data_IF_004685577141
#
_entry.id   IF_004685577141
#
_cell.length_a   1.000
_cell.length_b   1.000
_cell.length_c   1.000
_cell.angle_alpha   90.00
_cell.angle_beta   90.00
_cell.angle_gamma   90.00
#
_symmetry.space_group_name_H-M   'P 1'
#
loop_
_entity.id
_entity.type
_entity.pdbx_description
1 polymer ?
#
# COMPACT_ATOMS: atom_id res chain seq x y z
N UNK A 1 25.00 -13.41 -11.62
CA UNK A 1 25.34 -13.26 -9.75
C UNK A 1 24.13 -13.20 -9.41
N UNK A 2 23.63 -14.27 -8.22
CA UNK A 2 22.13 -14.23 -7.59
C UNK A 2 22.54 -13.14 -6.61
N UNK A 3 21.26 -12.35 -6.24
CA UNK A 3 21.11 -11.32 -5.35
C UNK A 3 20.75 -12.13 -4.55
N UNK A 4 21.69 -12.61 -3.40
CA UNK A 4 20.63 -13.18 -1.80
C UNK A 4 19.86 -12.27 -1.10
N UNK A 5 18.53 -12.80 -1.66
CA UNK A 5 17.20 -11.49 -1.03
C UNK A 5 18.02 -10.98 0.11
N UNK A 6 17.84 -9.59 0.46
CA UNK A 6 18.18 -8.97 1.44
C UNK A 6 18.88 -8.93 2.43
N UNK A 7 20.04 -9.55 2.38
CA UNK A 7 21.40 -9.61 3.18
C UNK A 7 22.36 -8.12 3.01
N UNK A 8 21.88 -7.59 2.23
CA UNK A 8 22.81 -6.01 1.98
C UNK A 8 22.28 -4.79 2.82
N UNK A 9 21.37 -4.35 3.40
CA UNK A 9 20.36 -3.54 4.19
C UNK A 9 20.04 -3.45 5.72
N UNK A 10 20.91 -2.27 5.93
CA UNK A 10 20.83 -2.48 7.30
C UNK A 10 19.58 -1.99 8.00
N UNK A 11 18.91 -2.10 7.38
CA UNK A 11 17.56 -1.67 7.53
C UNK A 11 16.19 -2.28 6.92
N UNK A 12 15.23 -3.23 7.46
CA UNK A 12 14.24 -4.03 7.15
C UNK A 12 12.89 -3.97 6.81
N UNK A 13 12.22 -3.82 5.65
CA UNK A 13 10.69 -3.20 5.40
C UNK A 13 10.37 -4.34 6.40
N UNK A 14 9.11 -3.91 6.97
CA UNK A 14 8.35 -4.61 7.68
C UNK A 14 7.01 -5.27 6.60
N UNK A 15 7.20 -7.03 6.77
CA UNK A 15 6.14 -7.62 5.85
C UNK A 15 4.87 -6.99 5.52
N UNK A 16 4.60 -6.74 4.71
CA UNK A 16 2.84 -6.31 4.26
C UNK A 16 2.43 -7.82 4.13
N UNK A 17 0.49 -7.57 4.60
CA UNK A 17 -0.25 -8.15 4.24
C UNK A 17 -1.27 -7.14 3.39
N UNK A 18 -1.16 -7.14 1.78
CA UNK A 18 -1.36 -6.73 1.04
C UNK A 18 -1.67 -6.78 -0.17
N UNK A 19 -2.90 -7.41 -0.99
CA UNK A 19 -3.07 -7.68 -2.13
C UNK A 19 -2.34 -7.53 -3.24
N UNK A 20 -1.55 -8.32 -4.16
CA UNK A 20 -0.89 -7.82 -5.09
C UNK A 20 0.75 -7.01 -5.11
N UNK A 21 1.35 -6.99 -3.60
CA UNK A 21 2.36 -6.36 -3.05
C UNK A 21 3.21 -6.97 -3.40
N UNK A 22 4.45 -5.97 -4.26
CA UNK A 22 5.83 -6.40 -4.87
C UNK A 22 6.98 -6.93 -3.93
N UNK A 23 6.59 -6.93 -3.02
CA UNK A 23 7.44 -7.12 -1.85
C UNK A 23 8.65 -8.27 -2.54
N UNK A 24 8.42 -9.42 -2.67
CA UNK A 24 9.26 -10.65 -3.34
C UNK A 24 9.67 -10.49 -4.28
N UNK A 25 9.79 -9.40 -5.03
CA UNK A 25 10.08 -8.93 -6.67
C UNK A 25 11.15 -7.89 -6.48
N UNK A 26 11.04 -7.22 -5.62
CA UNK A 26 12.35 -6.36 -5.50
C UNK A 26 13.39 -6.60 -5.95
N UNK A 27 14.16 -7.39 -5.55
CA UNK A 27 15.75 -8.12 -6.18
C UNK A 27 15.43 -7.78 -7.31
N UNK A 28 14.35 -8.44 -7.88
CA UNK A 28 14.24 -9.08 -9.50
C UNK A 28 14.37 -7.30 -10.24
N UNK A 29 13.24 -6.92 -10.14
CA UNK A 29 12.96 -5.23 -9.83
C UNK A 29 14.36 -4.94 -10.30
N UNK A 30 15.20 -4.84 -8.93
CA UNK A 30 16.31 -3.94 -8.92
C UNK A 30 17.26 -3.67 -10.19
N UNK A 31 17.24 -5.25 -10.61
CA UNK A 31 18.04 -5.36 -11.93
C UNK A 31 17.73 -4.44 -12.94
N UNK A 32 16.94 -3.80 -13.06
CA UNK A 32 16.97 -3.23 -13.99
C UNK A 32 16.39 -1.49 -13.52
N UNK A 33 17.28 -1.46 -12.80
CA UNK A 33 16.94 0.19 -12.24
C UNK A 33 18.73 0.32 -13.24
N UNK A 34 18.95 1.53 -14.06
CA UNK A 34 20.05 2.20 -14.45
C UNK A 34 20.73 2.67 -13.02
N UNK A 35 22.14 2.33 -13.30
CA UNK A 35 23.05 2.59 -11.97
C UNK A 35 23.14 4.24 -11.46
N UNK A 36 22.66 4.73 -13.10
CA UNK A 36 22.90 6.61 -12.82
C UNK A 36 21.36 7.33 -12.49
N UNK A 37 20.88 6.41 -12.19
CA UNK A 37 19.29 7.00 -11.21
C UNK A 37 19.25 7.42 -10.16
N UNK A 38 19.43 8.78 -10.18
CA UNK A 38 19.20 9.38 -8.74
C UNK A 38 17.85 9.74 -8.08
N UNK A 39 17.06 10.40 -8.32
CA UNK A 39 15.63 10.14 -8.05
C UNK A 39 14.32 9.80 -8.77
N UNK A 40 13.67 9.00 -8.11
CA UNK A 40 12.81 8.03 -8.31
C UNK A 40 11.20 8.21 -8.18
N UNK A 41 10.67 8.05 -8.65
CA UNK A 41 8.98 7.96 -8.62
C UNK A 41 8.64 6.49 -8.38
N UNK A 42 7.69 6.32 -7.40
CA UNK A 42 7.05 5.14 -7.22
C UNK A 42 5.36 5.79 -7.16
N UNK A 43 4.79 5.07 -8.56
CA UNK A 43 3.97 6.37 -9.14
C UNK A 43 2.60 5.70 -8.11
N UNK A 44 2.29 4.24 -7.81
CA UNK A 44 1.10 3.61 -7.53
C UNK A 44 2.04 2.49 -6.54
N UNK A 45 1.98 3.36 -5.14
CA UNK A 45 3.12 2.63 -3.77
C UNK A 45 2.51 1.49 -3.03
N UNK A 46 1.00 1.69 -2.95
CA UNK A 46 0.28 0.28 -2.03
C UNK A 46 0.96 0.36 -1.09
N UNK A 47 1.78 -0.47 -0.82
CA UNK A 47 2.45 -1.20 0.40
C UNK A 47 3.81 -0.67 0.89
N UNK A 48 3.71 0.58 -0.13
CA UNK A 48 5.58 1.13 -0.34
C UNK A 48 6.72 -0.05 -0.50
N UNK A 49 6.47 -1.02 -0.62
CA UNK A 49 7.41 -2.16 -0.47
C UNK A 49 8.37 -1.91 -1.74
N UNK A 50 8.78 -1.11 -3.03
CA UNK A 50 9.34 -0.79 -4.08
C UNK A 50 9.67 1.06 -3.71
N UNK A 51 9.25 1.40 -3.41
CA UNK A 51 9.52 2.76 -2.45
C UNK A 51 10.55 2.84 -1.73
N UNK A 52 10.05 2.01 -0.49
CA UNK A 52 11.45 1.74 0.20
C UNK A 52 12.70 0.87 -0.09
N UNK A 53 12.78 -0.24 -1.16
CA UNK A 53 13.76 -0.38 -1.74
C UNK A 53 14.79 0.66 -2.33
N UNK A 54 13.81 1.42 -3.17
CA UNK A 54 14.51 2.34 -3.72
C UNK A 54 15.24 3.81 -2.79
N UNK A 55 14.68 3.61 -1.57
CA UNK A 55 15.21 4.56 -0.49
C UNK A 55 16.80 3.68 0.22
N UNK A 56 16.35 2.22 0.30
CA UNK A 56 17.66 1.26 0.65
C UNK A 56 18.61 1.58 -0.35
N UNK A 57 18.73 1.91 -1.62
CA UNK A 57 19.48 1.67 -2.55
C UNK A 57 20.05 3.60 -2.57
N UNK A 58 19.77 4.32 -1.69
CA UNK A 58 20.64 5.58 -1.61
C UNK A 58 19.83 6.71 -3.02
N UNK A 59 18.91 6.40 -3.10
CA UNK A 59 17.98 6.74 -4.25
C UNK A 59 16.91 7.99 -3.11
N UNK A 60 16.68 9.13 -4.00
CA UNK A 60 15.86 10.07 -3.80
C UNK A 60 14.38 9.85 -3.92
N UNK A 61 13.26 9.29 -3.37
CA UNK A 61 12.09 8.70 -3.71
C UNK A 61 11.25 9.47 -3.67
N UNK A 62 10.07 9.54 -4.49
CA UNK A 62 8.95 10.20 -4.87
C UNK A 62 7.98 8.89 -4.48
N UNK A 63 7.55 9.33 -3.57
CA UNK A 63 6.44 8.08 -3.59
C UNK A 63 4.63 8.46 -3.87
N UNK A 64 4.22 7.96 -4.15
CA UNK A 64 2.32 8.03 -4.64
C UNK A 64 1.67 7.08 -4.31
N UNK A 65 0.43 7.54 -3.50
CA UNK A 65 -0.40 6.67 -3.29
C UNK A 65 -2.18 7.61 -3.62
N UNK A 66 -2.99 7.29 -3.92
CA UNK A 66 -4.35 7.50 -3.86
C UNK A 66 -5.03 7.24 -2.82
N UNK A 67 -4.95 6.21 -2.11
CA UNK A 67 -6.07 6.08 -0.43
C UNK A 67 -4.40 6.55 0.18
N UNK A 68 -5.33 7.26 0.67
CA UNK A 68 -4.02 7.81 1.87
C UNK A 68 -3.52 6.97 3.20
N UNK A 69 -4.37 5.92 3.37
CA UNK A 69 -3.56 4.60 4.11
C UNK A 69 -2.81 3.64 3.99
N UNK A 70 -2.44 4.53 2.42
CA UNK A 70 -1.19 3.68 1.33
C UNK A 70 -0.23 4.50 2.21
N UNK A 71 -0.50 6.70 1.37
CA UNK A 71 0.21 7.18 1.50
C UNK A 71 0.87 7.44 3.15
N UNK A 72 0.38 6.72 3.90
CA UNK A 72 0.56 7.14 5.55
C UNK A 72 1.75 6.19 5.61
N UNK A 73 1.71 4.65 5.15
CA UNK A 73 2.81 4.38 4.42
C UNK A 73 3.95 4.92 4.40
N UNK A 74 3.94 5.73 3.23
CA UNK A 74 4.92 6.15 2.28
C UNK A 74 5.70 7.35 3.12
N UNK A 75 4.36 8.17 4.40
CA UNK A 75 5.13 9.10 5.25
C UNK A 75 5.49 8.76 6.66
N UNK A 76 4.81 7.79 6.52
CA UNK A 76 6.08 6.77 7.83
C UNK A 76 7.34 6.03 7.70
N UNK A 77 7.83 5.83 6.67
CA UNK A 77 8.62 5.22 5.98
C UNK A 77 9.68 5.47 5.20
N UNK A 78 9.18 5.99 3.98
CA UNK A 78 9.89 7.08 2.69
C UNK A 78 10.31 8.18 2.90
N UNK A 79 9.65 9.02 3.27
CA UNK A 79 9.78 10.61 3.87
C UNK A 79 10.10 10.60 5.17
N UNK A 80 9.71 10.07 6.31
CA UNK A 80 10.46 9.90 7.38
C UNK A 80 11.60 9.41 7.47
N UNK A 81 12.50 10.23 8.12
CA UNK A 81 14.14 10.09 8.45
C UNK A 81 14.56 9.35 10.00
N UNK A 82 13.96 9.74 10.94
CA UNK A 82 14.31 9.67 12.07
C UNK A 82 12.91 9.57 13.42
N UNK A 83 11.97 10.10 12.91
CA UNK A 83 11.11 9.71 14.41
C UNK A 83 10.51 8.81 14.23
N UNK A 84 10.36 7.91 15.56
CA UNK A 84 9.66 7.09 16.11
C UNK A 84 8.63 7.02 17.08
N UNK A 85 7.98 6.08 16.98
CA UNK A 85 7.07 6.23 18.26
C UNK A 85 7.80 5.23 19.30
N UNK A 86 7.58 6.27 20.63
CA UNK A 86 8.57 5.90 21.77
C UNK A 86 6.85 5.56 23.16
N UNK A 87 7.61 5.15 24.22
CA UNK A 87 6.86 4.89 25.49
C UNK A 87 5.67 5.53 25.67
N UNK A 88 6.16 7.12 25.57
CA UNK A 88 4.77 8.30 25.56
C UNK A 88 3.93 8.29 25.03
N UNK A 89 4.51 8.25 23.19
CA UNK A 89 3.31 8.19 22.24
C UNK A 89 2.33 7.27 22.41
N UNK A 90 3.18 5.98 22.93
CA UNK A 90 1.91 4.67 23.33
C UNK A 90 1.11 5.11 24.64
N UNK A 91 1.59 5.49 25.79
CA UNK A 91 0.95 5.59 26.53
C UNK A 91 -0.19 6.69 26.28
N UNK A 92 -0.30 7.78 24.98
CA UNK A 92 -0.88 8.86 24.85
C UNK A 92 -2.20 8.35 23.67
N UNK A 93 -1.71 7.13 23.01
CA UNK A 93 -2.58 6.86 22.21
C UNK A 93 -3.15 5.65 22.44
N UNK A 94 -3.38 5.05 23.89
CA UNK A 94 -3.71 4.19 24.38
C UNK A 94 -4.99 4.29 25.58
N UNK A 95 -4.39 5.90 25.75
CA UNK A 95 -5.49 6.56 26.64
C UNK A 95 -6.89 6.54 26.35
N UNK A 96 -7.56 6.81 27.24
CA UNK A 96 -9.38 6.73 26.79
C UNK A 96 -9.59 7.80 25.81
N UNK A 97 -11.11 7.53 25.05
CA UNK A 97 -11.64 8.50 23.83
C UNK A 97 -11.70 9.89 24.30
N UNK A 98 -10.81 10.67 24.21
CA UNK A 98 -11.00 12.57 24.33
C UNK A 98 -12.31 13.04 23.89
N UNK A 99 -12.91 12.14 22.92
CA UNK A 99 -14.23 12.81 22.47
C UNK A 99 -15.24 11.82 22.05
N UNK A 100 -15.71 10.96 23.37
CA UNK A 100 -16.66 9.78 22.62
C UNK A 100 -17.86 10.09 21.45
N UNK A 101 -18.61 11.41 21.14
CA UNK A 101 -19.42 11.77 20.29
C UNK A 101 -19.04 12.11 18.87
N UNK A 102 -17.65 12.28 19.25
CA UNK A 102 -16.53 12.44 17.72
C UNK A 102 -15.94 11.29 17.41
N UNK A 103 -15.55 10.74 18.22
CA UNK A 103 -14.81 9.34 17.54
C UNK A 103 -15.85 8.01 18.18
N UNK A 104 -16.71 7.77 17.14
CA UNK A 104 -17.27 6.66 17.57
C UNK A 104 -17.81 5.79 16.19
N UNK A 105 -17.01 6.35 15.16
CA UNK A 105 -17.73 6.08 13.64
C UNK A 105 -17.10 4.28 13.50
N UNK A 106 -16.01 3.93 14.19
CA UNK A 106 -15.65 2.18 13.67
C UNK A 106 -16.55 1.97 15.33
N UNK A 107 -16.76 1.93 16.02
CA UNK A 107 -17.60 0.82 16.76
C UNK A 107 -19.61 1.10 16.18
N UNK A 108 -19.90 2.41 15.38
CA UNK A 108 -21.04 2.15 14.46
C UNK A 108 -21.29 1.40 13.28
N UNK A 109 -19.48 1.25 13.00
CA UNK A 109 -19.93 0.92 11.18
C UNK A 109 -19.44 -1.00 11.49
N UNK A 110 -18.85 -1.25 12.66
CA UNK A 110 -17.75 -2.44 12.31
C UNK A 110 -18.07 -3.05 13.41
N UNK A 111 -18.95 -2.75 14.54
CA UNK A 111 -19.30 -3.92 15.72
C UNK A 111 -19.94 -4.68 15.20
N UNK A 112 -19.63 -6.35 15.59
CA UNK A 112 -20.05 -7.40 15.44
C UNK A 112 -20.22 -7.51 13.51
N UNK A 113 -19.28 -6.91 12.95
CA UNK A 113 -18.77 -7.34 12.01
C UNK A 113 -17.79 -7.46 11.59
N UNK A 114 -16.79 -6.94 11.83
CA UNK A 114 -14.96 -7.28 11.21
C UNK A 114 -14.69 -7.41 12.93
N UNK A 115 -15.18 -6.54 13.76
CA UNK A 115 -14.62 -6.36 15.74
C UNK A 115 -15.67 -6.39 16.32
N UNK A 116 -14.79 -7.17 17.71
CA UNK A 116 -16.35 -7.20 18.75
C UNK A 116 -16.19 -5.47 19.23
N UNK A 117 -16.77 -5.56 20.09
CA UNK A 117 -17.47 -3.91 20.79
C UNK A 117 -16.34 -3.55 21.53
N UNK A 118 -15.48 -4.37 22.56
CA UNK A 118 -14.62 -3.46 23.47
C UNK A 118 -12.72 -3.31 22.10
N UNK A 119 -12.69 -3.97 20.52
CA UNK A 119 -12.28 -3.70 20.00
C UNK A 119 -12.62 -2.70 19.16
N UNK A 120 -13.60 -2.43 18.55
CA UNK A 120 -13.78 -0.81 17.42
C UNK A 120 -14.13 0.05 18.87
N UNK A 121 -14.23 -0.16 19.83
CA UNK A 121 -14.28 1.18 20.77
C UNK A 121 -12.52 1.69 21.08
N UNK A 122 -11.88 0.57 21.00
CA UNK A 122 -10.43 0.52 21.28
C UNK A 122 -9.66 1.64 19.88
N UNK A 123 -10.37 1.06 19.05
CA UNK A 123 -10.01 1.66 17.83
C UNK A 123 -10.19 2.98 17.79
N UNK A 124 -11.83 3.44 18.01
CA UNK A 124 -12.30 5.01 17.76
C UNK A 124 -11.34 5.53 18.84
N UNK A 125 -11.06 4.76 20.45
CA UNK A 125 -9.88 5.47 21.66
C UNK A 125 -9.01 5.90 20.66
N UNK A 126 -8.03 4.78 20.12
CA UNK A 126 -6.83 4.58 19.66
C UNK A 126 -6.48 6.04 18.60
N UNK A 127 -7.87 6.36 17.69
CA UNK A 127 -7.77 7.47 16.91
C UNK A 127 -8.00 8.61 17.03
N UNK A 128 -8.69 8.98 18.19
CA UNK A 128 -9.18 10.08 18.84
C UNK A 128 -8.12 10.78 19.60
N UNK A 129 -6.92 9.77 19.66
CA UNK A 129 -5.38 10.62 20.67
C UNK A 129 -4.40 10.35 19.49
N UNK A 130 -4.42 10.27 18.22
CA UNK A 130 -3.32 10.22 17.31
C UNK A 130 -3.14 11.74 16.99
N UNK A 131 -3.65 12.45 16.34
CA UNK A 131 -3.84 13.89 16.20
C UNK A 131 -3.19 14.20 17.64
N UNK A 132 -3.15 14.25 18.51
CA UNK A 132 -2.32 14.92 19.88
C UNK A 132 -0.59 14.48 19.71
N UNK A 133 -0.31 13.28 19.05
CA UNK A 133 1.35 13.67 18.68
C UNK A 133 1.65 15.32 18.01
N UNK A 134 2.79 15.43 18.24
CA UNK A 134 3.24 16.64 17.91
C UNK A 134 3.78 16.64 16.51
N UNK A 135 4.50 15.28 15.95
CA UNK A 135 4.99 15.03 14.93
C UNK A 135 4.26 14.24 13.91
N UNK A 136 3.99 14.81 12.34
CA UNK A 136 3.05 14.02 11.42
C UNK A 136 3.79 12.77 11.10
N UNK A 137 5.46 12.09 10.70
CA UNK A 137 5.63 11.14 11.18
C UNK A 137 5.42 10.22 11.89
N UNK A 138 5.14 10.75 13.30
CA UNK A 138 4.54 9.57 14.65
C UNK A 138 3.12 9.48 14.81
N UNK A 139 2.48 10.38 13.76
CA UNK A 139 0.76 10.61 13.75
C UNK A 139 0.45 9.24 12.21
N UNK A 140 1.58 9.28 11.28
CA UNK A 140 1.61 8.41 10.07
C UNK A 140 2.04 6.80 10.16
N UNK A 141 2.52 7.08 11.00
CA UNK A 141 3.60 5.82 11.89
C UNK A 141 2.54 4.93 13.00
N UNK A 142 1.86 5.42 14.04
CA UNK A 142 0.72 5.26 14.48
C UNK A 142 -0.14 4.62 13.54
N UNK A 143 -1.09 5.66 12.71
CA UNK A 143 -2.00 5.15 11.44
C UNK A 143 -1.66 3.99 11.10
N UNK A 144 -0.32 3.67 10.51
CA UNK A 144 -0.04 2.45 9.40
C UNK A 144 0.36 1.60 10.50
N UNK A 145 0.97 1.46 11.62
CA UNK A 145 0.89 0.19 12.36
C UNK A 145 -0.82 -0.30 12.71
N UNK A 146 -1.94 0.78 13.10
CA UNK A 146 -3.12 0.60 13.45
C UNK A 146 -3.74 -0.32 12.50
N UNK A 147 -3.56 0.05 11.33
CA UNK A 147 -3.92 -0.14 9.82
C UNK A 147 -3.38 -1.96 9.79
N UNK A 148 -1.93 -2.21 10.04
CA UNK A 148 -1.70 -3.38 9.92
C UNK A 148 -2.10 -4.08 10.80
N UNK A 149 -2.43 -3.89 12.25
CA UNK A 149 -3.30 -4.77 13.48
C UNK A 149 -4.26 -4.67 12.89
N UNK A 150 -5.39 -4.35 12.19
CA UNK A 150 -6.38 -4.83 12.09
C UNK A 150 -6.78 -5.74 10.58
N UNK A 151 -5.50 -4.70 9.63
CA UNK A 151 -5.19 -6.59 8.69
C UNK A 151 -5.13 -7.75 9.15
N UNK A 152 -4.25 -7.83 10.02
CA UNK A 152 -3.71 -9.03 11.08
C UNK A 152 -5.26 -9.92 11.81
N UNK A 153 -6.38 -9.32 11.90
CA UNK A 153 -7.45 -9.61 12.29
C UNK A 153 -8.25 -10.55 11.16
N UNK A 154 -8.04 -10.21 9.89
CA UNK A 154 -8.66 -10.90 8.86
C UNK A 154 -7.40 -11.74 8.36
N UNK A 155 -8.02 -12.96 7.66
CA UNK A 155 -7.22 -14.01 6.72
C UNK A 155 -6.96 -13.88 5.38
N UNK A 156 -7.47 -13.09 4.95
CA UNK A 156 -7.18 -12.81 3.91
C UNK A 156 -6.33 -11.04 3.66
N UNK A 157 -6.08 -10.58 4.84
CA UNK A 157 -5.71 -9.27 4.69
C UNK A 157 -6.27 -7.37 4.35
N UNK A 158 -7.52 -8.23 3.99
CA UNK A 158 -8.63 -7.19 3.29
C UNK A 158 -10.06 -7.64 4.05
N UNK A 159 -11.10 -6.42 3.45
CA UNK A 159 -12.25 -6.15 4.61
C UNK A 159 -13.44 -6.85 2.95
N UNK A 160 -13.43 -7.66 2.40
CA UNK A 160 -13.94 -7.79 1.71
C UNK A 160 -15.27 -8.83 1.36
N UNK A 161 -15.54 -9.29 2.83
CA UNK A 161 -16.13 -10.15 3.39
C UNK A 161 -16.74 -10.08 4.87
N UNK A 162 -17.81 -10.53 5.10
CA UNK A 162 -18.44 -10.55 6.43
C UNK A 162 -17.90 -11.43 7.19
N UNK A 163 -16.67 -12.53 7.16
CA UNK A 163 -16.30 -13.58 7.83
C UNK A 163 -15.16 -13.70 9.13
N UNK A 164 -14.98 -12.38 9.30
CA UNK A 164 -13.77 -12.13 10.15
C UNK A 164 -14.43 -12.84 11.64
N UNK A 165 -15.62 -12.70 12.26
CA UNK A 165 -15.44 -12.92 13.39
C UNK A 165 -16.62 -14.75 13.15
N UNK A 166 -16.55 -15.04 12.47
CA UNK A 166 -16.66 -16.25 11.92
C UNK A 166 -15.77 -17.38 12.38
N UNK A 167 -14.59 -16.45 11.78
CA UNK A 167 -12.98 -16.92 11.57
C UNK A 167 -12.56 -17.04 13.09
N UNK A 168 -13.01 -15.65 13.65
CA UNK A 168 -12.26 -15.68 15.08
C UNK A 168 -12.81 -16.44 16.49
N UNK A 169 -14.35 -17.19 15.75
CA UNK A 169 -14.64 -18.13 16.34
C UNK A 169 -14.45 -19.63 16.07
N UNK A 170 -14.01 -20.03 15.04
CA UNK A 170 -13.25 -21.61 14.79
C UNK A 170 -11.79 -21.97 14.82
N UNK A 171 -11.85 -22.63 15.74
CA UNK A 171 -10.45 -23.22 16.36
C UNK A 171 -9.59 -23.82 15.51
N UNK A 172 -9.94 -24.41 14.04
CA UNK A 172 -9.04 -24.38 13.30
C UNK A 172 -8.54 -23.29 12.55
N UNK A 173 -9.51 -22.39 12.73
CA UNK A 173 -8.74 -21.00 11.71
C UNK A 173 -7.92 -20.15 12.87
N UNK A 174 -8.52 -20.28 13.90
CA UNK A 174 -7.64 -19.41 15.43
C UNK A 174 -6.34 -20.26 15.19
N UNK A 175 -6.01 -21.78 15.30
CA UNK A 175 -4.79 -22.89 15.50
C UNK A 175 -4.20 -21.79 14.39
N UNK A 176 -4.20 -21.79 12.88
CA UNK A 176 -3.57 -21.34 11.63
C UNK A 176 -2.91 -19.60 12.06
N UNK A 177 -3.80 -18.78 12.57
CA UNK A 177 -4.01 -17.88 12.52
C UNK A 177 -4.24 -16.83 13.88
N UNK A 178 -3.14 -16.94 14.97
CA UNK A 178 -3.97 -16.56 16.50
C UNK A 178 -4.53 -14.84 16.45
N UNK A 179 -3.59 -14.31 15.56
CA UNK A 179 -3.99 -12.83 15.41
C UNK A 179 -5.84 -12.50 15.64
N UNK A 180 -6.23 -14.10 14.73
CA UNK A 180 -7.59 -13.42 15.00
C UNK A 180 -8.68 -12.92 16.10
N UNK A 181 -7.91 -13.64 17.46
CA UNK A 181 -8.79 -13.33 18.71
C UNK A 181 -7.80 -12.57 20.03
N UNK A 182 -6.90 -12.65 19.42
CA UNK A 182 -5.64 -11.06 19.83
C UNK A 182 -6.00 -10.05 20.14
N UNK A 183 -6.25 -8.77 21.15
CA UNK A 183 -6.60 -7.78 21.46
C UNK A 183 -5.53 -6.92 20.52
N UNK A 184 -6.34 -6.35 19.68
CA UNK A 184 -5.40 -5.25 18.68
C UNK A 184 -4.30 -3.90 18.95
N UNK A 185 -4.98 -3.69 20.68
CA UNK A 185 -3.40 -3.38 21.41
C UNK A 185 -2.10 -4.32 21.43
N UNK A 186 -2.23 -5.52 21.80
CA UNK A 186 -1.47 -6.35 21.99
C UNK A 186 -0.86 -6.82 20.46
N UNK A 187 -1.31 -6.90 19.48
CA UNK A 187 -1.01 -7.07 17.71
C UNK A 187 -0.19 -5.52 17.24
N UNK A 188 -0.68 -4.46 17.73
CA UNK A 188 0.28 -3.22 17.96
C UNK A 188 1.76 -3.11 18.24
N UNK A 189 1.54 -3.45 19.30
CA UNK A 189 2.64 -3.70 20.46
C UNK A 189 3.64 -4.59 19.66
N UNK A 190 3.19 -5.81 19.13
CA UNK A 190 3.74 -6.86 18.55
C UNK A 190 4.46 -6.34 17.28
N UNK A 191 4.21 -5.52 16.74
CA UNK A 191 4.32 -4.57 15.24
C UNK A 191 5.66 -3.60 15.11
N UNK A 192 5.17 -2.91 16.50
CA UNK A 192 5.89 -1.60 16.73
C UNK A 192 7.25 -1.62 16.59
N UNK A 193 7.99 -2.68 17.32
CA UNK A 193 9.58 -2.52 17.11
C UNK A 193 9.82 -2.80 15.42
N UNK A 194 9.31 -3.86 14.67
CA UNK A 194 9.62 -3.59 13.09
C UNK A 194 9.37 -2.92 12.48
N UNK A 195 8.43 -1.23 12.34
CA UNK A 195 7.99 -0.56 12.21
C UNK A 195 8.96 0.45 12.48
N UNK A 196 9.05 0.54 13.92
CA UNK A 196 10.30 1.51 14.42
C UNK A 196 11.79 1.05 14.44
N UNK A 197 12.16 0.27 13.52
CA UNK A 197 13.46 -0.48 13.15
C UNK A 197 13.46 0.27 11.70
N UNK A 198 12.38 0.05 10.77
CA UNK A 198 12.49 0.15 9.79
C UNK A 198 12.00 1.63 9.30
N UNK A 199 12.59 2.96 10.40
CA UNK A 199 13.07 4.06 10.01
C UNK A 199 14.36 4.48 9.81
N UNK A 200 14.44 4.97 9.24
CA UNK A 200 15.77 5.43 8.87
C UNK A 200 16.07 6.43 7.80
N UNK A 201 16.86 7.03 7.83
CA UNK A 201 17.96 8.59 7.04
C UNK A 201 18.99 8.00 5.95
N UNK A 202 18.41 8.20 4.52
CA UNK A 202 18.94 7.86 3.65
C UNK A 202 19.67 9.06 2.65
N UNK A 203 19.71 10.15 3.57
CA UNK A 203 20.17 11.64 3.38
C UNK A 203 19.63 11.89 1.89
N UNK A 204 18.69 11.82 1.89
CA UNK A 204 17.85 12.19 0.46
C UNK A 204 16.55 13.03 0.94
N UNK A 205 16.12 14.04 0.48
CA UNK A 205 15.09 14.76 0.49
C UNK A 205 13.93 13.59 -0.11
N UNK A 206 12.93 12.54 0.34
CA UNK A 206 11.82 11.88 0.18
C UNK A 206 10.77 12.64 0.28
N UNK A 207 10.02 12.07 -0.16
CA UNK A 207 8.23 12.62 -0.57
C UNK A 207 7.36 11.89 -0.57
N UNK A 208 6.32 11.79 0.03
CA UNK A 208 5.34 10.95 0.11
C UNK A 208 3.99 12.06 -0.35
N UNK A 209 3.52 11.22 -1.62
CA UNK A 209 1.98 12.03 -1.91
C UNK A 209 0.67 11.30 -1.81
N UNK A 210 -0.39 12.07 -1.61
CA UNK A 210 -2.02 11.40 -1.70
C UNK A 210 -2.25 11.93 -3.17
N UNK A 211 -2.37 11.62 -3.96
CA UNK A 211 -2.77 12.27 -5.24
C UNK A 211 -3.38 11.19 -6.45
N UNK A 212 -4.07 11.32 -7.12
CA UNK A 212 -4.25 10.79 -8.39
C UNK A 212 -3.34 10.79 -9.62
N UNK A 213 -2.86 9.83 -9.26
CA UNK A 213 -1.78 9.82 -10.55
C UNK A 213 -1.40 10.65 -11.51
N UNK A 214 -2.69 11.13 -12.68
CA UNK A 214 -2.65 11.66 -13.53
C UNK A 214 -2.97 13.21 -12.99
N UNK A 215 -2.82 13.36 -12.00
CA UNK A 215 -2.84 14.92 -11.38
C UNK A 215 -1.06 15.50 -11.04
N UNK A 216 -0.92 14.15 -10.85
CA UNK A 216 0.84 14.21 -10.00
C UNK A 216 1.55 14.36 -11.09
N UNK A 217 1.74 13.46 -11.98
CA UNK A 217 2.77 13.38 -13.12
C UNK A 217 3.00 14.62 -13.70
N UNK A 218 2.20 15.56 -14.16
CA UNK A 218 2.46 16.55 -14.57
C UNK A 218 2.76 17.49 -14.21
N UNK A 219 3.45 17.53 -13.01
CA UNK A 219 3.89 18.59 -11.51
C UNK A 219 5.10 18.00 -11.57
N UNK A 220 5.76 16.83 -11.93
CA UNK A 220 6.99 16.67 -11.41
C UNK A 220 8.16 16.57 -12.24
N UNK A 221 9.16 17.11 -12.51
CA UNK A 221 10.56 17.54 -13.09
C UNK A 221 11.17 16.93 -12.52
N UNK A 222 12.54 16.65 -13.12
CA UNK A 222 13.78 16.02 -12.63
C UNK A 222 14.02 14.47 -12.16
N UNK A 223 12.53 14.08 -12.81
CA UNK A 223 13.02 12.25 -12.12
C UNK A 223 13.09 11.54 -13.63
N UNK A 224 14.18 10.89 -12.92
CA UNK A 224 15.00 9.86 -13.66
C UNK A 224 14.43 8.62 -14.31
N UNK A 225 13.47 8.13 -13.02
CA UNK A 225 13.01 6.99 -13.29
C UNK A 225 11.34 6.95 -12.72
N UNK A 226 10.90 6.11 -13.64
CA UNK A 226 9.36 6.22 -12.64
C UNK A 226 8.68 4.43 -12.80
N UNK A 227 8.44 3.87 -11.86
CA UNK A 227 8.17 2.60 -11.37
C UNK A 227 6.33 2.83 -11.45
N UNK A 228 5.54 2.39 -12.67
CA UNK A 228 4.36 2.18 -13.11
C UNK A 228 3.60 0.44 -12.22
N UNK A 229 3.15 0.90 -11.08
CA UNK A 229 1.98 -0.72 -11.03
C UNK A 229 0.40 0.05 -10.86
N UNK A 230 -0.10 0.15 -11.96
CA UNK A 230 -1.46 0.50 -11.67
C UNK A 230 -2.19 -0.77 -11.42
N UNK A 231 -3.49 -0.41 -10.84
CA UNK A 231 -5.01 -1.42 -10.54
C UNK A 231 -5.04 -2.29 -12.17
N UNK A 232 -4.59 -3.34 -12.13
CA UNK A 232 -5.09 -3.98 -13.41
C UNK A 232 -5.98 -4.64 -13.41
N UNK A 233 -7.46 -4.53 -14.58
CA UNK A 233 -8.55 -4.87 -14.51
C UNK A 233 -8.00 -6.77 -14.73
N UNK A 234 -9.05 -7.08 -14.48
CA UNK A 234 -9.33 -8.71 -14.36
C UNK A 234 -8.66 -9.59 -12.94
N UNK A 235 -8.26 -8.65 -12.45
CA UNK A 235 -6.74 -9.32 -11.36
C UNK A 235 -7.35 -8.17 -10.07
N UNK A 236 -8.44 -8.11 -9.59
CA UNK A 236 -8.60 -7.52 -8.11
C UNK A 236 -8.16 -5.94 -8.63
N UNK A 237 -8.53 -4.83 -9.37
CA UNK A 237 -8.31 -3.64 -9.40
C UNK A 237 -8.82 -2.69 -8.53
N UNK A 238 -10.27 -3.27 -7.98
CA UNK A 238 -11.09 -2.47 -6.96
C UNK A 238 -10.57 -2.21 -5.78
N UNK A 239 -9.21 -1.44 -5.43
CA UNK A 239 -8.53 -1.73 -4.23
C UNK A 239 -9.87 -1.00 -3.39
N UNK A 240 -10.06 0.10 -3.91
CA UNK A 240 -11.11 1.04 -2.93
C UNK A 240 -11.73 -0.49 -1.87
N UNK A 241 -12.66 -1.22 -2.82
CA UNK A 241 -13.57 -2.27 -1.97
C UNK A 241 -12.49 -3.43 -1.20
N UNK A 242 -11.78 -3.43 -1.26
CA UNK A 242 -10.93 -4.67 -0.59
C UNK A 242 -10.49 -3.80 0.49
N UNK A 243 -10.29 -2.54 0.72
CA UNK A 243 -9.58 -1.61 1.85
C UNK A 243 -10.22 -0.87 2.62
N UNK A 244 -11.44 -0.83 1.79
CA UNK A 244 -12.69 0.36 2.25
C UNK A 244 -12.71 0.93 3.77
N UNK A 245 -12.22 -0.08 5.03
CA UNK A 245 -12.57 0.03 6.30
C UNK A 245 -10.89 0.58 6.44
N UNK A 246 -9.96 0.66 6.00
CA UNK A 246 -8.96 1.11 6.47
C UNK A 246 -8.89 2.45 6.12
N UNK A 247 -9.08 3.16 4.98
CA UNK A 247 -9.43 4.08 4.12
C UNK A 247 -10.18 5.19 5.21
N UNK A 248 -11.50 4.31 5.25
CA UNK A 248 -12.65 5.05 6.54
C UNK A 248 -11.97 5.55 7.71
N UNK A 249 -11.27 4.45 8.43
CA UNK A 249 -10.53 4.88 9.62
C UNK A 249 -9.51 5.70 9.51
N UNK A 250 -8.56 6.20 8.55
CA UNK A 250 -7.81 6.73 8.79
C UNK A 250 -8.10 8.07 8.54
N UNK A 251 -8.91 8.38 7.51
CA UNK A 251 -9.86 9.71 6.90
C UNK A 251 -10.75 10.19 8.28
N UNK A 252 -11.50 9.13 8.40
CA UNK A 252 -12.92 9.09 9.75
C UNK A 252 -13.76 9.97 9.33
N UNK A 253 -14.24 9.65 8.08
CA UNK A 253 -15.32 10.05 7.05
C UNK A 253 -16.58 9.66 8.04
N UNK A 254 -17.29 10.98 8.63
CA UNK A 254 -18.63 10.64 9.69
C UNK A 254 -19.66 11.11 8.06
N UNK A 255 -19.50 11.74 7.16
CA UNK A 255 -20.20 12.22 6.41
C UNK A 255 -20.78 11.66 5.07
N UNK A 256 -19.86 10.48 4.99
CA UNK A 256 -20.03 9.69 3.98
C UNK A 256 -20.84 8.71 4.03
N UNK A 257 -21.67 8.32 3.32
CA UNK A 257 -22.74 7.17 2.57
C UNK A 257 -21.85 5.47 2.79
N UNK A 258 -22.66 4.68 3.71
CA UNK A 258 -21.63 3.41 4.38
C UNK A 258 -22.54 2.13 3.83
N UNK A 259 -22.64 1.57 2.71
CA UNK A 259 -23.28 0.81 2.08
C UNK A 259 -23.10 -0.10 2.04
N UNK A 260 -24.43 -1.36 1.44
CA UNK A 260 -23.83 -2.71 1.67
C UNK A 260 -23.73 -3.97 2.81
N UNK A 261 -23.71 -4.86 2.72
CA UNK A 261 -23.40 -5.99 4.21
C UNK A 261 -21.48 -5.38 4.98
N UNK A 262 -20.87 -4.93 4.09
CA UNK A 262 -19.53 -4.72 4.79
C UNK A 262 -19.64 -3.31 5.10
N UNK A 263 -20.22 -2.43 4.41
CA UNK A 263 -20.26 -1.01 5.30
C UNK A 263 -19.06 -0.35 4.11
N UNK A 264 -19.16 -0.47 3.07
CA UNK A 264 -18.13 0.58 1.74
C UNK A 264 -18.97 1.73 1.63
N UNK A 265 -17.70 2.83 1.85
CA UNK A 265 -18.01 4.08 2.06
C UNK A 265 -18.36 4.50 0.69
N UNK A 266 -19.58 5.76 0.36
CA UNK A 266 -19.56 6.04 -0.89
C UNK A 266 -19.43 7.59 -1.06
N UNK A 267 -19.42 8.09 -2.21
CA UNK A 267 -18.88 7.92 -3.15
C UNK A 267 -17.83 7.43 -3.15
N UNK A 268 -17.18 6.28 -4.27
CA UNK A 268 -15.83 6.17 -3.93
C UNK A 268 -14.94 7.38 -4.52
N UNK A 269 -13.64 7.19 -4.63
CA UNK A 269 -13.04 8.28 -5.39
C UNK A 269 -12.38 7.94 -6.52
N UNK A 270 -12.48 8.94 -7.65
CA UNK A 270 -11.88 8.14 -9.15
C UNK A 270 -10.81 7.97 -9.43
N UNK A 271 -10.63 6.65 -9.73
CA UNK A 271 -8.97 5.97 -9.83
C UNK A 271 -8.71 6.20 -11.03
N UNK A 272 -9.35 5.73 -12.23
CA UNK A 272 -9.15 5.75 -13.55
C UNK A 272 -8.94 4.55 -14.18
N UNK A 273 -8.23 3.48 -13.19
CA UNK A 273 -7.83 2.09 -13.79
C UNK A 273 -8.47 1.12 -13.22
N UNK A 274 -9.41 0.81 -12.57
CA UNK A 274 -10.25 -0.19 -11.62
C UNK A 274 -11.29 -0.27 -12.56
N UNK A 275 -11.65 0.48 -13.60
CA UNK A 275 -12.42 -0.32 -14.63
C UNK A 275 -12.62 -1.05 -16.25
N UNK A 276 -12.41 -2.16 -17.07
CA UNK A 276 -11.99 -1.81 -18.19
C UNK A 276 -12.45 -0.98 -19.14
N UNK A 277 -13.82 0.25 -19.50
CA UNK A 277 -13.81 0.87 -20.39
C UNK A 277 -13.40 1.99 -20.17
N UNK A 278 -12.68 2.36 -18.79
CA UNK A 278 -11.49 3.62 -18.98
C UNK A 278 -10.20 3.18 -18.68
N UNK A 279 -9.93 2.06 -18.63
CA UNK A 279 -8.24 1.56 -18.08
C UNK A 279 -7.64 1.89 -19.50
N UNK A 280 -8.03 1.43 -20.87
CA UNK A 280 -6.85 1.91 -21.70
C UNK A 280 -6.70 3.46 -21.83
N UNK A 281 -7.84 4.32 -21.69
CA UNK A 281 -7.64 6.04 -22.56
C UNK A 281 -6.76 6.19 -20.95
N UNK A 282 -7.04 5.90 -19.78
CA UNK A 282 -6.28 5.86 -18.53
C UNK A 282 -4.92 5.75 -18.75
N UNK A 283 -4.49 4.64 -19.09
CA UNK A 283 -2.92 4.37 -18.91
C UNK A 283 -2.63 5.05 -20.64
N UNK A 284 -2.87 5.04 -21.37
CA UNK A 284 -2.12 6.05 -22.17
C UNK A 284 -2.37 7.45 -22.25
N UNK A 285 -2.91 8.05 -21.46
CA UNK A 285 -2.86 9.03 -20.60
C UNK A 285 -1.46 9.62 -19.78
N UNK A 286 -1.49 8.54 -19.05
CA UNK A 286 -0.46 8.48 -18.22
C UNK A 286 0.87 8.32 -18.44
N UNK A 287 1.27 7.37 -19.56
CA UNK A 287 2.62 7.44 -20.08
C UNK A 287 2.48 8.48 -21.22
N UNK A 288 1.93 9.27 -21.84
CA UNK A 288 1.51 10.35 -22.56
C UNK A 288 2.08 11.33 -21.42
N UNK A 289 1.43 11.71 -20.35
CA UNK A 289 2.02 12.56 -18.96
C UNK A 289 3.29 12.29 -18.50
N UNK A 290 3.91 11.07 -18.61
CA UNK A 290 5.17 10.61 -18.18
C UNK A 290 6.33 10.78 -19.24
N UNK A 291 6.18 11.22 -20.55
CA UNK A 291 6.58 11.45 -21.71
C UNK A 291 7.97 11.97 -21.28
N UNK A 292 8.28 13.24 -20.36
CA UNK A 292 9.51 13.55 -19.73
C UNK A 292 10.38 13.17 -19.07
N UNK A 293 10.10 11.81 -18.34
CA UNK A 293 10.68 10.66 -17.60
C UNK A 293 11.30 10.10 -18.49
N UNK A 294 12.70 9.94 -18.30
CA UNK A 294 13.76 9.14 -19.61
C UNK A 294 13.41 7.67 -19.11
N UNK A 295 13.29 6.93 -17.89
CA UNK A 295 13.24 5.72 -17.68
C UNK A 295 11.71 5.08 -17.19
N UNK A 296 11.11 4.18 -17.70
CA UNK A 296 9.91 3.56 -17.10
C UNK A 296 10.28 2.20 -16.89
N UNK A 297 9.57 1.79 -15.77
CA UNK A 297 9.51 0.46 -15.33
C UNK A 297 8.01 -0.04 -15.05
N UNK A 298 7.12 -0.96 -15.85
CA UNK A 298 6.42 -1.14 -15.66
C UNK A 298 5.71 -2.61 -15.25
N UNK A 299 5.44 -2.37 -13.91
CA UNK A 299 4.85 -3.96 -13.34
C UNK A 299 3.80 -4.30 -13.64
N UNK A 300 3.31 -5.56 -14.03
CA UNK A 300 2.29 -6.04 -14.57
C UNK A 300 2.08 -7.67 -14.53
N UNK A 301 0.81 -8.26 -15.15
CA UNK A 301 0.56 -9.70 -14.94
C UNK A 301 0.38 -10.23 -16.58
N UNK A 302 0.74 -11.11 -16.85
CA UNK A 302 0.04 -11.81 -18.08
C UNK A 302 -1.37 -12.33 -18.52
N UNK A 303 -2.19 -12.21 -16.59
CA UNK A 303 -3.60 -12.20 -17.11
C UNK A 303 -4.48 -10.94 -16.69
N UNK A 304 -3.75 -9.94 -17.01
CA UNK A 304 -4.54 -8.98 -16.44
C UNK A 304 -5.34 -7.95 -17.99
N UNK A 305 -6.20 -7.14 -17.98
CA UNK A 305 -6.90 -6.46 -19.10
C UNK A 305 -5.94 -5.35 -19.05
N UNK A 306 -5.60 -4.32 -19.69
CA UNK A 306 -5.35 -5.34 -21.08
C UNK A 306 -4.43 -5.87 -21.16
N UNK A 307 -3.78 -6.53 -22.77
CA UNK A 307 -3.07 -7.41 -22.85
C UNK A 307 -1.57 -7.16 -22.78
N UNK A 308 -0.32 -7.61 -22.49
CA UNK A 308 0.93 -7.56 -23.17
C UNK A 308 1.40 -6.94 -24.32
N UNK A 309 1.01 -7.24 -25.22
CA UNK A 309 0.73 -6.50 -26.75
C UNK A 309 0.23 -5.05 -26.96
N UNK A 310 -0.57 -5.10 -26.37
CA UNK A 310 -1.33 -4.13 -26.13
C UNK A 310 -1.04 -2.94 -25.15
N UNK A 311 -0.61 -3.42 -24.05
CA UNK A 311 0.41 -2.26 -22.87
C UNK A 311 1.90 -2.21 -24.30
N UNK A 312 2.44 -3.18 -24.42
CA UNK A 312 3.53 -2.26 -25.65
C UNK A 312 3.21 -1.31 -26.72
N UNK A 313 2.04 -1.98 -27.49
CA UNK A 313 1.24 -0.72 -28.14
C UNK A 313 0.93 0.98 -27.50
N UNK A 314 0.59 0.50 -25.89
CA UNK A 314 0.35 2.02 -25.50
C UNK A 314 1.68 2.73 -25.29
N UNK A 315 2.55 2.04 -25.07
CA UNK A 315 4.21 2.38 -24.25
C UNK A 315 4.74 3.01 -25.76
N UNK A 316 5.03 2.33 -26.90
CA UNK A 316 5.62 2.33 -27.94
C UNK A 316 5.78 3.34 -28.57
N UNK A 317 5.01 4.56 -28.63
CA UNK A 317 4.94 5.84 -29.17
C UNK A 317 5.96 6.69 -28.57
N UNK A 318 6.10 6.55 -27.14
CA UNK A 318 6.96 6.79 -26.35
C UNK A 318 8.22 6.81 -25.88
N UNK A 319 8.08 4.93 -26.33
CA UNK A 319 9.49 4.49 -25.35
C UNK A 319 9.75 3.56 -26.06
N UNK A 320 11.07 2.76 -26.14
CA UNK A 320 11.39 1.60 -26.20
C UNK A 320 11.14 0.65 -25.13
N UNK A 321 10.50 -0.32 -25.59
CA UNK A 321 10.12 -1.41 -24.35
C UNK A 321 10.90 -3.02 -24.78
N UNK A 322 11.31 -3.27 -23.70
CA UNK A 322 11.63 -4.67 -23.30
C UNK A 322 10.95 -5.72 -22.76
N UNK A 323 10.90 -6.77 -22.83
CA UNK A 323 9.51 -7.22 -22.02
C UNK A 323 10.39 -8.51 -21.08
N UNK A 324 10.56 -8.46 -19.51
CA UNK A 324 10.74 -8.82 -19.15
C UNK A 324 9.35 -9.95 -17.99
N UNK A 325 10.02 -11.59 -18.13
CA UNK A 325 9.41 -12.37 -17.43
C UNK A 325 9.89 -13.18 -16.47
N UNK A 326 8.92 -13.09 -15.51
CA UNK A 326 9.22 -13.90 -13.97
C UNK A 326 7.89 -14.63 -13.71
N UNK A 327 7.97 -16.41 -14.01
CA UNK A 327 7.55 -17.05 -13.61
C UNK A 327 7.12 -17.63 -12.35
N UNK A 328 5.78 -17.47 -12.20
CA UNK A 328 5.14 -17.63 -10.86
C UNK A 328 5.36 -20.10 -10.41
N UNK A 329 6.14 -20.15 -9.90
CA UNK A 329 6.13 -21.57 -9.41
C UNK A 329 5.00 -21.85 -8.21
N UNK A 330 4.68 -21.30 -7.72
CA UNK A 330 3.11 -21.70 -6.94
C UNK A 330 2.22 -19.98 -7.33
N UNK A 331 1.27 -20.54 -6.43
CA UNK A 331 0.30 -19.35 -6.56
C UNK A 331 0.25 -18.89 -5.05
N UNK A 332 -0.05 -18.01 -5.28
CA UNK A 332 0.20 -16.53 -4.13
C UNK A 332 -0.96 -15.74 -3.77
N UNK A 333 -2.21 -16.07 -4.38
CA UNK A 333 -3.31 -15.69 -2.87
C UNK A 333 -4.20 -14.33 -4.05
N UNK A 334 -3.72 -14.24 -5.30
CA UNK A 334 -4.32 -13.27 -6.13
C UNK A 334 -4.95 -14.15 -7.65
N UNK A 335 -6.15 -13.65 -8.40
CA UNK A 335 -6.01 -13.99 -9.56
C UNK A 335 -5.14 -13.78 -10.61
N UNK A 336 -4.34 -12.80 -10.66
CA UNK A 336 -3.29 -12.88 -11.58
C UNK A 336 -1.78 -13.78 -11.57
N UNK A 337 -1.59 -13.85 -10.02
CA UNK A 337 -0.42 -14.78 -9.43
C UNK A 337 -0.68 -16.24 -9.20
N UNK A 338 -1.01 -17.25 -9.97
CA UNK A 338 -1.15 -18.50 -9.73
C UNK A 338 0.04 -18.91 -10.29
N UNK A 339 -0.03 -20.38 -9.54
CA UNK A 339 1.17 -21.25 -10.16
C UNK A 339 0.64 -21.08 -12.15
N UNK A 340 2.10 -21.24 -12.90
CA UNK A 340 1.74 -21.18 -14.30
C UNK A 340 1.92 -19.54 -14.76
N UNK A 341 1.30 -18.42 -13.92
CA UNK A 341 0.98 -17.46 -14.67
C UNK A 341 2.60 -16.54 -14.46
N UNK A 342 2.52 -15.52 -14.81
CA UNK A 342 3.98 -15.06 -15.11
C UNK A 342 4.07 -13.36 -14.56
N UNK A 343 4.73 -12.98 -13.42
CA UNK A 343 5.34 -11.38 -13.36
C UNK A 343 5.98 -10.76 -14.59
N UNK A 344 5.19 -9.69 -15.69
CA UNK A 344 5.73 -9.17 -16.14
C UNK A 344 6.32 -7.61 -15.73
N UNK A 345 7.56 -7.48 -16.78
CA UNK A 345 8.11 -6.00 -15.84
C UNK A 345 8.28 -5.81 -17.67
N UNK A 346 7.56 -4.54 -17.85
CA UNK A 346 8.04 -3.46 -19.09
C UNK A 346 9.11 -2.72 -18.95
N UNK A 347 10.44 -2.92 -19.66
CA UNK A 347 11.67 -2.19 -19.35
C UNK A 347 11.64 -1.17 -20.23
N UNK A 348 11.55 0.24 -20.43
CA UNK A 348 11.01 1.27 -20.88
C UNK A 348 12.30 2.26 -21.09
N UNK A 349 12.77 2.46 -21.94
CA UNK A 349 14.10 3.32 -22.79
C UNK A 349 13.73 4.01 -23.38
N UNK A 350 14.34 5.62 -23.37
CA UNK A 350 14.63 6.54 -24.27
C UNK A 350 14.34 5.58 -25.93
N UNK A 351 14.20 6.73 -27.04
CA UNK A 351 14.23 6.15 -28.03
C UNK A 351 15.65 6.73 -28.74
#
# INVERSE_FOLDING_TARGET
MLFEDTKYFDYKFPEPQYLGAKYIHRGWIAQFIPERTNVVLDAFSGSQSIAYMFKQLGKKVITNDFLNFNNLIGKALIENSSNKLDSSDIELLFSENSDPSKYNLMSELYTGLFFCDEESSFIDSFRSNVHKLSNPYKQALALSIMCRSMTRKVTMGHFAHTQALVYASDPTRIKRNRSLIRPLKNIFLDLLPEYNAAVFNNLKDNISYNKNILDLLPTLEDVDLVYFDPPYCNSHADYQSFYHLLETYVEYWKDKQFVNGIKRYEPKRYSGFDKNSEAISNLQLMFKQAHHIPTWLVSYNDRSFPDIETMVDLISPYRNVKVERKVYNSGRGGKGSVAGSSEILLVCTMK
#
